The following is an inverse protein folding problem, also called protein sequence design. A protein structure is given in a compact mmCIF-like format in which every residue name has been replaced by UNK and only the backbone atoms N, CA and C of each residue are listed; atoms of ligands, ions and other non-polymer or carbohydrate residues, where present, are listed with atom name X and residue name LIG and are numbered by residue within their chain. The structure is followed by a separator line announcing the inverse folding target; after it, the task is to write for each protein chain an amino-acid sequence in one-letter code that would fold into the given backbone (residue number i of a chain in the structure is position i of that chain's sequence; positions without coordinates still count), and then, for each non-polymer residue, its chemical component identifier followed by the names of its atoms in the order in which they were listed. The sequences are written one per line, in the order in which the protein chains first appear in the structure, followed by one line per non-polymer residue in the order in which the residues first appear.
data_IF_530024431769
#
_entry.id   IF_530024431769
#
_cell.length_a   1.000
_cell.length_b   1.000
_cell.length_c   1.000
_cell.angle_alpha   90.00
_cell.angle_beta   90.00
_cell.angle_gamma   90.00
#
_symmetry.space_group_name_H-M   'P 1'
#
loop_
_entity.id
_entity.type
_entity.pdbx_description
1 polymer ?
#
# COMPACT_ATOMS: atom_id res chain seq x y z
N UNK A 1 -17.91 5.33 -20.74
CA UNK A 1 -17.76 4.46 -20.25
C UNK A 1 -17.14 4.19 -18.74
N UNK A 2 -17.52 4.14 -17.95
CA UNK A 2 -16.93 4.13 -16.28
C UNK A 2 -15.86 3.10 -15.92
N UNK A 3 -14.81 3.47 -16.63
CA UNK A 3 -13.45 3.07 -16.07
C UNK A 3 -13.15 1.68 -15.26
N UNK A 4 -13.22 0.83 -15.41
CA UNK A 4 -13.32 -0.74 -14.21
C UNK A 4 -11.97 0.17 -13.26
N UNK A 5 -12.11 -0.10 -12.01
CA UNK A 5 -11.57 -0.03 -10.94
C UNK A 5 -10.76 -0.97 -10.22
N UNK A 6 -11.12 -2.32 -10.81
CA UNK A 6 -10.76 -3.11 -10.81
C UNK A 6 -9.40 -3.26 -11.17
N UNK A 7 -8.87 -3.24 -11.87
CA UNK A 7 -7.21 -3.06 -12.29
C UNK A 7 -6.46 -1.86 -11.62
N UNK A 8 -7.29 -1.01 -10.80
CA UNK A 8 -5.90 -0.10 -9.54
C UNK A 8 -6.41 -0.96 -8.40
N UNK A 9 -7.40 -2.04 -7.94
CA UNK A 9 -7.74 -2.80 -7.06
C UNK A 9 -6.41 -3.67 -7.10
N UNK A 10 -6.25 -4.47 -7.95
CA UNK A 10 -5.22 -5.28 -8.68
C UNK A 10 -3.78 -5.07 -8.66
N UNK A 11 -3.25 -3.86 -9.11
CA UNK A 11 -2.38 -2.51 -8.97
C UNK A 11 -2.12 -3.04 -6.93
N UNK A 12 -2.64 -2.21 -6.70
CA UNK A 12 -2.68 -2.46 -5.28
C UNK A 12 -2.25 -3.59 -4.46
N UNK A 13 -2.69 -4.56 -4.86
CA UNK A 13 -2.69 -6.07 -4.57
C UNK A 13 -1.36 -6.42 -5.07
N UNK A 14 -1.35 -6.47 -6.19
CA UNK A 14 0.24 -6.67 -6.42
C UNK A 14 1.80 -6.26 -5.68
N UNK A 15 1.79 -4.47 -5.48
CA UNK A 15 2.32 -3.67 -4.51
C UNK A 15 2.44 -4.51 -2.90
N UNK A 16 1.02 -4.57 -2.46
CA UNK A 16 0.88 -5.55 -1.55
C UNK A 16 1.63 -6.55 -1.61
N UNK A 17 1.25 -7.64 -2.32
CA UNK A 17 2.28 -9.13 -2.20
C UNK A 17 3.84 -8.50 -2.81
N UNK A 18 4.36 -7.80 -3.36
CA UNK A 18 5.56 -7.94 -3.89
C UNK A 18 6.43 -6.76 -2.12
N UNK A 19 5.83 -6.38 -1.71
CA UNK A 19 6.23 -5.84 0.04
C UNK A 19 6.03 -7.33 1.11
N UNK A 20 5.13 -8.05 1.05
CA UNK A 20 5.23 -9.34 2.18
C UNK A 20 6.16 -10.49 1.58
N UNK A 21 6.75 -10.05 0.26
CA UNK A 21 7.78 -10.95 -0.24
C UNK A 21 8.98 -10.61 -0.34
N UNK A 22 9.10 -9.59 0.15
CA UNK A 22 10.51 -8.93 0.60
C UNK A 22 10.71 -8.64 1.74
N UNK A 23 9.50 -7.89 2.72
CA UNK A 23 9.55 -7.63 3.94
C UNK A 23 8.82 -8.80 4.56
N UNK A 24 9.94 -10.14 4.76
CA UNK A 24 9.37 -10.93 5.53
C UNK A 24 8.69 -11.21 6.86
N UNK A 25 7.81 -11.90 7.49
CA UNK A 25 7.69 -11.86 9.23
C UNK A 25 8.73 -11.65 9.90
N UNK A 26 9.77 -12.63 9.70
CA UNK A 26 10.76 -13.29 10.36
C UNK A 26 11.82 -11.32 10.37
N UNK A 27 11.89 -10.62 9.22
CA UNK A 27 12.77 -10.02 8.78
C UNK A 27 12.63 -8.28 10.68
N UNK A 28 13.73 -8.28 10.74
CA UNK A 28 14.21 -7.29 11.89
C UNK A 28 13.81 -6.03 10.98
N UNK A 29 13.70 -5.23 11.96
CA UNK A 29 13.89 -3.63 11.85
C UNK A 29 15.57 -3.08 11.22
N UNK A 30 16.40 -3.83 11.79
CA UNK A 30 18.00 -3.61 11.53
C UNK A 30 18.44 -3.68 9.83
N UNK A 31 17.96 -5.10 9.99
CA UNK A 31 18.02 -5.65 8.58
C UNK A 31 17.51 -4.07 7.50
N UNK A 32 16.06 -4.50 7.79
CA UNK A 32 15.55 -3.05 6.77
C UNK A 32 16.04 -2.15 6.59
N UNK A 33 16.79 -1.31 7.59
CA UNK A 33 17.03 -0.44 7.69
C UNK A 33 18.82 -0.04 6.85
N UNK A 34 19.35 -1.29 6.79
CA UNK A 34 20.61 -1.52 6.34
C UNK A 34 20.59 -1.65 4.83
N UNK A 35 19.74 -2.23 4.17
CA UNK A 35 19.19 -2.55 2.75
C UNK A 35 18.96 -1.01 2.23
N UNK A 36 19.51 -0.43 1.66
CA UNK A 36 18.95 0.88 0.52
C UNK A 36 18.45 0.74 -0.87
N UNK A 37 18.35 -0.64 -0.78
CA UNK A 37 17.64 -0.91 -2.41
C UNK A 37 16.28 -1.43 -1.61
N UNK A 38 15.98 -2.23 -0.52
CA UNK A 38 14.64 -2.70 0.23
C UNK A 38 13.81 -1.37 -0.02
N UNK A 39 14.60 -0.67 1.09
CA UNK A 39 13.89 1.03 1.72
C UNK A 39 13.18 1.37 0.32
N UNK A 40 14.16 1.42 -1.02
CA UNK A 40 13.46 2.31 -1.72
C UNK A 40 12.27 1.72 -2.80
N UNK A 41 12.58 0.31 -3.15
CA UNK A 41 11.64 -0.67 -3.37
C UNK A 41 10.40 -0.40 -2.83
N UNK A 42 10.32 -0.96 -1.32
CA UNK A 42 8.78 -1.00 -0.43
C UNK A 42 8.62 0.78 -0.86
N UNK A 43 9.49 1.77 -0.55
CA UNK A 43 8.57 3.43 -0.71
C UNK A 43 7.75 3.82 -1.97
N UNK A 44 8.61 3.08 -3.09
CA UNK A 44 7.98 2.92 -4.41
C UNK A 44 6.88 2.13 -4.57
N UNK A 45 6.40 0.91 -3.85
CA UNK A 45 5.33 -0.15 -4.07
C UNK A 45 4.31 0.86 -2.97
N UNK A 46 4.74 1.24 -1.90
CA UNK A 46 3.85 2.37 -1.24
C UNK A 46 2.98 3.61 -1.60
N UNK A 47 4.14 3.89 -2.62
CA UNK A 47 3.74 5.03 -3.25
C UNK A 47 2.60 5.03 -4.48
N UNK A 48 3.04 3.61 -5.15
CA UNK A 48 2.09 3.38 -6.53
C UNK A 48 0.51 2.96 -5.41
N UNK A 49 0.66 2.19 -4.41
CA UNK A 49 -0.31 1.85 -3.80
C UNK A 49 -1.54 3.02 -3.27
N UNK A 50 -0.65 4.02 -2.83
CA UNK A 50 -1.67 5.70 -2.82
C UNK A 50 -2.02 6.21 -3.90
N UNK A 51 -0.96 6.41 -5.13
CA UNK A 51 -1.59 6.48 -6.48
C UNK A 51 -2.69 6.03 -7.29
N UNK A 52 -2.66 4.47 -6.99
CA UNK A 52 -4.02 3.48 -7.25
C UNK A 52 -4.70 3.73 -6.49
N UNK A 53 -4.71 3.77 -5.09
CA UNK A 53 -6.13 4.13 -4.27
C UNK A 53 -6.68 5.61 -4.74
N UNK A 54 -6.21 7.16 -5.12
CA UNK A 54 -6.51 7.64 -5.75
C UNK A 54 -7.54 7.64 -7.07
N UNK A 55 -7.59 6.45 -7.87
CA UNK A 55 -8.51 6.35 -9.04
C UNK A 55 -9.42 5.73 -8.71
N UNK A 56 -9.55 4.93 -7.05
CA UNK A 56 -10.64 4.33 -6.62
C UNK A 56 -12.20 4.98 -6.40
N UNK A 57 -13.13 4.65 -7.17
CA UNK A 57 -14.42 5.79 -6.76
C UNK A 57 -14.50 5.28 -5.84
N UNK A 58 -15.43 6.93 -5.24
CA UNK A 58 -15.96 7.08 -3.77
C UNK A 58 -17.32 6.41 -3.34
N UNK A 59 -18.13 5.95 -3.89
CA UNK A 59 -18.87 4.59 -3.72
C UNK A 59 -18.31 3.72 -3.28
N UNK A 60 -17.25 2.76 -4.01
CA UNK A 60 -16.74 1.48 -3.53
C UNK A 60 -15.54 1.97 -2.47
N UNK A 61 -14.74 3.47 -2.20
CA UNK A 61 -14.42 3.64 -0.58
C UNK A 61 -15.72 3.46 0.34
N UNK A 62 -17.07 3.81 0.36
CA UNK A 62 -17.81 4.11 1.09
C UNK A 62 -18.55 2.81 1.23
N UNK A 63 -18.48 1.79 0.68
CA UNK A 63 -18.66 0.32 0.72
C UNK A 63 -17.67 -0.51 1.72
N UNK A 64 -16.71 0.41 1.43
CA UNK A 64 -15.72 -0.48 2.45
C UNK A 64 -14.64 0.31 3.09
N UNK A 65 -15.55 1.02 4.02
CA UNK A 65 -14.77 1.89 5.22
C UNK A 65 -13.91 1.62 6.19
N UNK A 66 -13.89 0.20 6.73
CA UNK A 66 -12.99 -0.68 7.04
C UNK A 66 -11.16 -0.17 6.84
N UNK A 67 -11.41 0.39 5.25
CA UNK A 67 -9.82 0.29 4.88
C UNK A 67 -9.49 1.72 4.70
N UNK A 68 -8.44 2.11 5.57
CA UNK A 68 -7.74 3.80 5.94
C UNK A 68 -7.65 4.31 4.12
N UNK A 69 -8.86 4.36 3.32
CA UNK A 69 -8.41 5.16 1.87
C UNK A 69 -7.83 6.28 1.64
N UNK A 70 -8.35 7.30 3.00
CA UNK A 70 -7.66 8.56 2.96
C UNK A 70 -6.22 8.51 3.33
N UNK A 71 -6.07 7.65 4.04
CA UNK A 71 -4.35 7.57 4.88
C UNK A 71 -3.55 7.07 3.33
N UNK A 72 -3.82 5.92 2.62
CA UNK A 72 -3.48 5.31 1.30
C UNK A 72 -3.22 6.24 0.72
N UNK A 73 -5.09 7.34 0.01
CA UNK A 73 -4.29 8.44 -1.24
C UNK A 73 -3.40 9.10 -0.18
N UNK A 74 -2.96 9.45 1.04
CA UNK A 74 -1.77 10.46 1.11
C UNK A 74 -0.56 9.73 1.54
N UNK A 75 -0.06 8.59 1.15
CA UNK A 75 0.79 7.87 1.71
C UNK A 75 1.98 8.80 1.37
N UNK A 76 2.22 9.04 0.17
CA UNK A 76 3.57 9.97 -0.98
C UNK A 76 3.55 11.13 0.22
N UNK A 77 2.57 11.81 0.38
CA UNK A 77 2.82 13.07 1.58
C UNK A 77 3.33 12.29 2.78
N UNK A 78 3.06 11.48 3.45
CA UNK A 78 3.10 11.14 4.78
C UNK A 78 5.01 10.38 4.49
N UNK A 79 5.11 9.92 3.08
CA UNK A 79 6.20 9.04 3.61
C UNK A 79 7.71 10.11 3.05
N UNK A 80 7.22 11.48 2.52
CA UNK A 80 8.00 12.56 2.08
C UNK A 80 7.97 13.43 3.28
N UNK A 81 9.03 13.44 4.18
CA UNK A 81 8.75 14.96 5.03
C UNK A 81 9.06 15.90 4.32
N UNK A 82 8.44 17.17 4.88
CA UNK A 82 8.94 18.55 4.90
C UNK A 82 10.74 18.72 4.28
N UNK A 83 11.07 18.87 2.82
CA UNK A 83 12.84 18.83 2.09
C UNK A 83 13.82 18.20 2.89
N UNK A 84 13.40 16.84 3.54
CA UNK A 84 14.80 16.09 4.54
C UNK A 84 14.87 14.80 4.01
N UNK A 85 13.75 14.19 2.91
CA UNK A 85 13.96 13.45 3.01
C UNK A 85 13.10 12.18 3.20
N UNK A 86 13.09 10.44 2.81
CA UNK A 86 11.71 10.10 3.13
C UNK A 86 12.25 9.30 4.85
N UNK A 87 11.06 9.35 5.61
CA UNK A 87 10.79 8.80 7.06
C UNK A 87 10.36 7.05 6.40
N UNK A 88 11.79 6.57 6.78
CA UNK A 88 11.74 5.28 6.91
C UNK A 88 11.23 4.43 7.80
N UNK A 89 10.99 5.10 9.29
CA UNK A 89 10.18 4.07 9.87
C UNK A 89 9.08 4.28 9.76
N UNK A 90 8.10 5.13 9.01
CA UNK A 90 6.76 5.04 8.92
C UNK A 90 6.80 3.87 7.40
N UNK A 91 8.15 3.86 6.44
CA UNK A 91 7.97 2.86 5.38
C UNK A 91 7.82 1.82 5.97
N UNK A 92 8.63 1.67 7.05
CA UNK A 92 8.84 -0.06 7.81
C UNK A 92 7.56 -0.52 8.65
N UNK A 93 7.15 0.58 9.36
CA UNK A 93 5.32 -0.05 10.12
C UNK A 93 4.36 0.23 9.30
N UNK A 94 4.18 0.79 8.08
CA UNK A 94 3.15 0.33 7.12
C UNK A 94 3.17 -0.97 6.38
N UNK A 95 4.59 -1.30 6.04
CA UNK A 95 5.20 -2.23 5.32
C UNK A 95 4.98 -3.78 6.28
N UNK A 96 5.07 -3.49 7.35
CA UNK A 96 5.36 -4.53 8.51
C UNK A 96 3.93 -5.25 8.87
N UNK A 97 2.99 -3.85 9.09
CA UNK A 97 1.91 -4.17 10.36
C UNK A 97 0.52 -3.58 9.56
N UNK A 98 0.91 -2.92 8.33
CA UNK A 98 -0.68 -2.36 7.66
C UNK A 98 -0.63 -3.13 6.67
N UNK A 99 0.52 -3.52 5.52
CA UNK A 99 0.52 -3.64 4.00
C UNK A 99 -0.39 -5.03 4.49
N UNK A 100 0.02 -6.45 5.45
CA UNK A 100 -0.50 -7.72 5.50
C UNK A 100 -2.13 -7.19 5.76
N UNK A 101 -2.90 -6.96 6.32
CA UNK A 101 -4.21 -6.52 6.66
C UNK A 101 -4.55 -5.57 5.23
N UNK A 102 -4.20 -5.04 4.67
CA UNK A 102 -4.48 -4.18 3.54
C UNK A 102 -4.42 -5.15 2.37
N UNK A 103 -3.44 -6.33 2.45
CA UNK A 103 -3.71 -7.26 1.37
C UNK A 103 -5.46 -8.52 1.40
N UNK A 104 -5.61 -9.01 2.70
CA UNK A 104 -7.06 -9.59 3.13
C UNK A 104 -8.13 -8.89 2.19
N UNK A 105 -7.94 -7.38 2.96
CA UNK A 105 -9.13 -6.43 2.36
C UNK A 105 -9.36 -6.74 1.18
N UNK A 106 -8.10 -5.59 0.57
CA UNK A 106 -8.13 -5.76 -1.18
C UNK A 106 -8.33 -6.70 -1.72
N UNK A 107 -8.06 -8.20 -1.36
CA UNK A 107 -8.33 -9.50 -1.74
C UNK A 107 -10.19 -9.87 -1.84
N UNK A 108 -10.76 -9.29 -0.70
CA UNK A 108 -11.74 -9.52 -0.43
C UNK A 108 -12.94 -9.02 -1.44
N UNK A 109 -12.39 -7.78 -1.74
CA UNK A 109 -13.20 -7.03 -2.48
C UNK A 109 -12.91 -7.34 -4.14
N UNK A 110 -11.88 -7.68 -4.67
CA UNK A 110 -12.04 -8.22 -5.89
C UNK A 110 -12.61 -9.47 -5.98
N UNK A 111 -12.44 -10.65 -4.93
CA UNK A 111 -13.68 -11.38 -5.02
C UNK A 111 -14.79 -11.37 -4.95
N UNK A 112 -15.52 -10.17 -4.29
CA UNK A 112 -16.72 -10.05 -4.39
C UNK A 112 -17.25 -9.02 -5.50
N UNK A 113 -16.55 -8.49 -6.30
CA UNK A 113 -16.47 -8.26 -7.18
C UNK A 113 -16.53 -8.83 -8.73
N UNK A 114 -16.11 -10.13 -8.62
CA UNK A 114 -16.14 -11.58 -9.86
C UNK A 114 -17.38 -12.16 -9.53
N UNK A 115 -18.59 -12.20 -8.89
CA UNK A 115 -19.35 -12.78 -8.64
C UNK A 115 -20.75 -11.91 -9.55
#
# INVERSE_FOLDING_TARGET
MYKSYIPYLQHILDECSYIQSVVTPDMDREQFFRDETLKRAVTRSLSIIGEATKKIPADVKYAWQSISWREMAGMRDRLVHDYMGVNYYIVWDVAKNIIPTLTSQIKEIISQTHI
#
